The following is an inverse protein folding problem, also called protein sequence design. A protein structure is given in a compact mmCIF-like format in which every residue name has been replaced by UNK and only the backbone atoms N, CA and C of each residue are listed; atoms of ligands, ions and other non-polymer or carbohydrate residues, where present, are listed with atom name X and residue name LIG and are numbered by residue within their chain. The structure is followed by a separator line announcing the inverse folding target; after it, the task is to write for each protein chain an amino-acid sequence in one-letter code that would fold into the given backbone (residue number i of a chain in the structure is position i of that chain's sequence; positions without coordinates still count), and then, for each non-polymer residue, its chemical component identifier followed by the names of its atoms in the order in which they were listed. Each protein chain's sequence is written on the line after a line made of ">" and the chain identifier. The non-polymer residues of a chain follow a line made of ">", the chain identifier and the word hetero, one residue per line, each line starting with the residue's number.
data_IF_994270681656
#
_entry.id   IF_994270681656
#
_cell.length_a   1.000
_cell.length_b   1.000
_cell.length_c   1.000
_cell.angle_alpha   90.00
_cell.angle_beta   90.00
_cell.angle_gamma   90.00
#
_symmetry.space_group_name_H-M   'P 1'
#
loop_
_entity.id
_entity.type
_entity.pdbx_description
1 polymer ?
#
# COMPACT_ATOMS: atom_id res chain seq x y z
N UNK A 1 -12.81 -20.75 22.55
CA UNK A 1 -12.64 -20.08 21.66
C UNK A 1 -12.78 -18.83 20.64
N UNK A 2 -11.36 -18.11 20.49
CA UNK A 2 -11.52 -16.88 19.83
C UNK A 2 -11.57 -16.79 18.77
N UNK A 3 -12.86 -16.17 18.23
CA UNK A 3 -13.33 -15.44 16.80
C UNK A 3 -12.46 -14.80 16.61
N UNK A 4 -11.61 -15.39 15.93
CA UNK A 4 -10.74 -13.67 15.22
C UNK A 4 -12.22 -12.82 14.55
N UNK A 5 -11.80 -11.61 15.02
CA UNK A 5 -12.89 -10.52 14.97
C UNK A 5 -12.14 -10.05 13.50
N UNK A 6 -12.54 -9.65 12.30
CA UNK A 6 -11.84 -9.21 11.06
C UNK A 6 -11.80 -7.99 11.18
N UNK A 7 -11.20 -7.33 11.00
CA UNK A 7 -11.17 -5.58 11.19
C UNK A 7 -11.78 -4.90 9.63
N UNK A 8 -12.68 -4.50 10.28
CA UNK A 8 -13.46 -4.03 9.00
C UNK A 8 -12.98 -2.75 8.28
N UNK A 9 -12.58 -2.88 6.60
CA UNK A 9 -11.84 -1.38 6.55
C UNK A 9 -13.06 -0.26 5.64
N UNK A 10 -12.88 0.81 5.98
CA UNK A 10 -13.49 2.02 5.17
C UNK A 10 -13.01 1.93 4.10
N UNK A 11 -13.96 1.82 2.90
CA UNK A 11 -13.72 1.98 1.47
C UNK A 11 -12.57 3.60 1.44
N UNK A 12 -12.07 3.43 0.70
CA UNK A 12 -10.87 4.61 -0.12
C UNK A 12 -11.73 5.41 -0.70
N UNK A 13 -11.55 6.90 -0.36
CA UNK A 13 -12.30 8.17 -1.50
C UNK A 13 -11.47 7.63 -2.92
N UNK A 14 -12.07 7.54 -4.04
CA UNK A 14 -11.72 7.37 -5.10
C UNK A 14 -12.03 8.62 -5.74
N UNK A 15 -11.27 9.12 -6.54
CA UNK A 15 -11.01 10.22 -7.01
C UNK A 15 -10.69 10.44 -8.84
N UNK A 16 -10.83 10.95 -9.64
CA UNK A 16 -10.68 10.71 -10.67
C UNK A 16 -9.26 10.47 -11.05
N UNK A 17 -8.48 11.36 -10.59
CA UNK A 17 -6.63 11.39 -10.46
C UNK A 17 -5.94 9.53 -10.08
N UNK A 18 -7.01 9.12 -9.10
CA UNK A 18 -6.95 7.87 -8.46
C UNK A 18 -7.50 6.44 -9.14
N UNK A 19 -8.51 6.35 -9.89
CA UNK A 19 -9.72 5.92 -10.32
C UNK A 19 -8.77 4.81 -11.33
N UNK A 20 -7.65 4.72 -12.07
CA UNK A 20 -6.65 3.83 -12.53
C UNK A 20 -6.25 2.82 -11.14
N UNK A 21 -5.68 3.84 -10.47
CA UNK A 21 -5.08 3.13 -9.13
C UNK A 21 -5.71 2.08 -8.66
N UNK A 22 -7.37 2.32 -8.12
CA UNK A 22 -8.08 1.76 -7.30
C UNK A 22 -8.72 0.38 -8.57
N UNK A 23 -9.26 0.95 -9.67
CA UNK A 23 -9.36 0.28 -10.95
C UNK A 23 -8.80 -1.54 -10.72
N UNK A 24 -7.22 -0.87 -10.76
CA UNK A 24 -5.90 -1.86 -11.02
C UNK A 24 -6.22 -2.92 -9.69
N UNK A 25 -6.18 -1.88 -8.49
CA UNK A 25 -6.68 -2.55 -6.99
C UNK A 25 -7.71 -3.96 -6.91
N UNK A 26 -8.54 -3.42 -7.31
CA UNK A 26 -9.80 -4.66 -7.44
C UNK A 26 -9.20 -5.58 -8.62
N UNK A 27 -8.76 -5.26 -9.58
CA UNK A 27 -7.79 -7.02 -10.33
C UNK A 27 -6.50 -7.45 -9.68
N UNK A 28 -5.85 -7.04 -8.59
CA UNK A 28 -5.15 -7.38 -7.90
C UNK A 28 -3.71 -6.87 -8.25
N UNK A 29 -3.67 -5.33 -8.87
CA UNK A 29 -2.49 -4.93 -9.14
C UNK A 29 -2.23 -3.88 -8.78
N UNK A 30 -0.94 -4.00 -8.30
CA UNK A 30 -0.72 -2.45 -7.58
C UNK A 30 0.40 -1.61 -8.79
N UNK A 31 -0.44 -0.32 -8.90
CA UNK A 31 0.17 0.77 -9.47
C UNK A 31 0.73 1.63 -8.88
N UNK A 32 2.26 2.77 -9.12
CA UNK A 32 2.51 3.75 -8.95
C UNK A 32 2.85 4.19 -9.88
N UNK A 33 2.85 6.30 -9.88
CA UNK A 33 3.53 6.87 -10.51
C UNK A 33 4.31 6.79 -11.36
N UNK A 34 5.26 7.09 -12.21
CA UNK A 34 6.27 7.54 -12.43
C UNK A 34 6.16 8.79 -13.60
N UNK A 35 7.50 9.60 -13.15
CA UNK A 35 7.61 10.71 -14.03
C UNK A 35 8.36 10.40 -14.99
N UNK A 36 8.00 10.71 -16.10
CA UNK A 36 9.18 10.61 -17.39
C UNK A 36 10.26 11.61 -17.24
N UNK A 37 10.08 13.14 -16.60
CA UNK A 37 11.17 14.17 -17.31
C UNK A 37 11.97 13.75 -15.88
N UNK A 38 12.02 13.56 -14.71
CA UNK A 38 13.00 13.46 -13.85
C UNK A 38 13.03 11.49 -13.56
N UNK A 39 12.03 10.88 -13.72
CA UNK A 39 12.53 9.27 -13.85
C UNK A 39 11.90 9.18 -12.02
N UNK A 40 11.95 9.62 -11.44
CA UNK A 40 11.32 8.85 -10.22
C UNK A 40 9.96 8.51 -10.19
N UNK A 41 9.73 7.59 -9.39
CA UNK A 41 8.31 7.13 -9.17
C UNK A 41 8.12 7.44 -8.02
N UNK A 42 6.61 7.37 -7.47
CA UNK A 42 5.77 8.01 -6.34
C UNK A 42 4.51 6.94 -5.68
N UNK A 43 4.47 7.24 -4.83
CA UNK A 43 3.08 6.96 -4.19
C UNK A 43 2.41 8.24 -2.90
N UNK A 44 1.79 8.71 -2.93
CA UNK A 44 0.24 7.98 -3.18
C UNK A 44 0.21 8.63 -4.77
N UNK A 45 -0.53 8.03 -5.44
CA UNK A 45 -0.53 9.09 -7.12
C UNK A 45 -1.20 10.22 -7.20
N UNK A 46 -0.03 11.22 -8.17
CA UNK A 46 -0.45 12.10 -8.62
C UNK A 46 -0.50 12.67 -9.77
N UNK A 47 -0.85 13.35 -10.44
CA UNK A 47 -0.93 13.57 -11.80
C UNK A 47 -0.06 14.86 -12.41
N UNK A 48 0.62 15.45 -11.90
CA UNK A 48 1.76 16.05 -11.63
C UNK A 48 2.66 15.72 -10.15
N UNK A 49 4.10 15.53 -10.64
CA UNK A 49 5.26 14.81 -10.11
C UNK A 49 5.63 15.80 -8.60
N UNK A 50 5.70 14.98 -7.55
CA UNK A 50 5.46 15.77 -6.11
C UNK A 50 7.14 16.68 -6.11
N UNK A 51 8.15 15.65 -7.38
CA UNK A 51 9.34 16.20 -7.04
C UNK A 51 10.42 17.39 -7.79
N UNK A 52 9.74 16.82 -8.90
CA UNK A 52 10.22 18.40 -10.40
C UNK A 52 8.63 18.63 -10.99
N UNK A 53 7.40 19.00 -10.62
CA UNK A 53 6.66 19.06 -10.59
C UNK A 53 5.88 19.26 -12.24
N UNK A 54 6.56 17.69 -13.08
CA UNK A 54 6.10 17.86 -14.19
C UNK A 54 4.88 17.51 -14.35
N UNK A 55 3.90 17.52 -14.99
CA UNK A 55 2.81 16.74 -15.51
C UNK A 55 2.75 16.02 -16.18
N UNK A 56 4.21 15.15 -16.94
CA UNK A 56 4.59 14.10 -17.18
C UNK A 56 4.73 12.39 -16.60
N UNK A 57 4.15 12.04 -16.46
CA UNK A 57 3.73 10.92 -15.28
C UNK A 57 2.87 10.15 -16.42
N UNK A 58 3.31 8.78 -15.76
CA UNK A 58 2.25 7.71 -16.33
C UNK A 58 2.52 6.42 -15.70
N UNK A 59 1.57 5.68 -15.76
CA UNK A 59 0.96 4.75 -14.88
C UNK A 59 2.39 3.50 -14.72
N UNK A 60 3.07 2.84 -13.77
CA UNK A 60 3.59 1.44 -13.87
C UNK A 60 2.88 0.45 -13.08
N UNK A 61 3.01 -0.63 -13.43
CA UNK A 61 2.35 -1.74 -12.42
C UNK A 61 3.80 -2.20 -11.78
N UNK A 62 3.53 -1.89 -10.31
CA UNK A 62 4.87 -2.58 -9.17
C UNK A 62 4.68 -4.17 -8.86
N UNK A 63 5.56 -4.10 -8.79
CA UNK A 63 6.15 -6.04 -8.60
C UNK A 63 5.08 -6.47 -7.35
N UNK A 64 4.68 -5.22 -6.49
CA UNK A 64 3.80 -6.03 -4.89
C UNK A 64 5.01 -6.14 -4.15
N UNK A 65 6.57 -6.46 -4.65
CA UNK A 65 7.56 -6.49 -3.74
C UNK A 65 8.04 -5.48 -3.03
N UNK A 66 8.34 -5.35 -1.52
CA UNK A 66 9.29 -4.18 -0.97
C UNK A 66 9.54 -4.64 0.34
N UNK A 67 10.06 -4.02 1.11
CA UNK A 67 10.63 -4.06 2.48
C UNK A 67 10.22 -2.96 3.76
N UNK A 68 9.84 -3.82 4.79
CA UNK A 68 9.56 -2.88 5.93
C UNK A 68 10.83 -1.96 6.00
N UNK A 69 10.00 -0.61 6.09
CA UNK A 69 11.48 0.49 6.23
C UNK A 69 10.97 1.33 7.87
N UNK A 70 9.20 1.05 8.20
CA UNK A 70 9.02 1.38 10.04
C UNK A 70 7.95 1.15 10.34
N UNK A 71 7.62 0.06 10.97
CA UNK A 71 6.18 0.18 11.82
C UNK A 71 6.00 0.41 12.66
N UNK A 72 4.60 0.10 13.59
CA UNK A 72 4.05 0.58 14.68
C UNK A 72 2.97 -0.44 14.81
N UNK A 73 2.78 -1.26 15.83
CA UNK A 73 1.52 -2.01 16.24
C UNK A 73 0.62 -1.44 17.46
N UNK A 74 -0.71 -1.26 16.70
CA UNK A 74 -1.80 -0.86 17.27
C UNK A 74 -2.48 -1.79 18.89
N UNK A 75 -1.97 -2.50 19.07
CA UNK A 75 -1.96 -3.40 20.46
C UNK A 75 -3.37 -2.85 21.13
N UNK A 76 -3.78 -1.83 21.28
CA UNK A 76 -4.84 -1.93 22.02
C UNK A 76 -5.86 -1.21 21.00
N UNK A 77 -6.06 -1.52 19.91
CA UNK A 77 -7.35 -1.38 19.07
C UNK A 77 -8.30 -2.59 19.22
N UNK A 78 -9.21 -2.27 19.10
CA UNK A 78 -10.71 -3.33 19.41
C UNK A 78 -10.00 -4.78 18.86
N UNK A 79 -9.36 -4.51 17.25
CA UNK A 79 -8.62 -5.62 16.48
C UNK A 79 -7.37 -4.68 16.11
N UNK A 80 -6.44 -5.69 17.73
CA UNK A 80 -4.64 -5.05 17.23
C UNK A 80 -4.51 -5.28 15.45
N UNK A 81 -3.74 -3.93 15.04
CA UNK A 81 -3.37 -3.98 13.95
C UNK A 81 -2.02 -3.43 13.60
N UNK A 82 -1.34 -3.74 12.54
CA UNK A 82 0.50 -3.29 12.50
C UNK A 82 0.20 -1.90 11.32
N UNK A 83 0.51 -0.79 11.20
CA UNK A 83 0.74 -0.09 10.22
C UNK A 83 2.28 0.08 10.16
N UNK A 84 2.69 1.11 8.81
CA UNK A 84 4.43 0.44 8.47
C UNK A 84 4.67 1.59 7.39
N UNK A 85 5.62 1.91 7.02
CA UNK A 85 5.96 2.00 5.81
C UNK A 85 6.60 1.23 4.98
N UNK A 86 6.42 0.52 3.99
CA UNK A 86 7.41 0.02 2.77
C UNK A 86 7.74 0.53 1.96
N UNK A 87 8.98 0.30 1.43
CA UNK A 87 9.65 0.75 0.33
C UNK A 87 9.72 -0.06 -0.55
N UNK A 88 8.95 -0.02 -1.87
CA UNK A 88 9.09 -0.80 -3.06
C UNK A 88 9.77 -0.99 -3.66
N UNK A 89 9.81 -1.79 -4.45
CA UNK A 89 11.21 -2.18 -5.12
C UNK A 89 11.23 -1.07 -6.43
N UNK A 90 10.29 -0.29 -6.82
CA UNK A 90 10.47 0.32 -7.87
C UNK A 90 11.04 1.91 -7.18
N UNK A 91 11.33 2.07 -5.80
CA UNK A 91 11.27 2.81 -5.31
C UNK A 91 11.07 3.70 -3.89
N UNK A 92 9.75 3.88 -4.73
CA UNK A 92 8.87 4.73 -3.63
C UNK A 92 8.22 4.23 -2.24
N UNK A 93 8.02 4.39 -0.78
CA UNK A 93 7.95 4.18 0.14
C UNK A 93 6.04 4.80 0.41
N UNK A 94 5.50 3.52 0.68
CA UNK A 94 4.02 3.89 0.85
C UNK A 94 3.20 3.16 2.22
N UNK A 95 2.86 4.58 3.09
CA UNK A 95 1.82 3.96 4.26
C UNK A 95 1.08 2.71 3.83
N UNK A 96 1.23 1.65 4.78
CA UNK A 96 -0.08 0.41 4.81
C UNK A 96 0.04 -0.14 6.02
N UNK A 97 -0.96 -1.49 6.13
CA UNK A 97 -0.92 -2.12 7.05
C UNK A 97 0.11 -3.38 6.85
N UNK A 98 0.70 -4.30 7.75
CA UNK A 98 1.21 -5.14 7.78
C UNK A 98 0.32 -6.34 8.48
N UNK A 99 -0.33 -7.24 7.87
CA UNK A 99 -1.27 -7.99 7.62
C UNK A 99 -0.88 -9.73 8.15
N UNK A 100 -2.06 -10.34 8.03
CA UNK A 100 -1.50 -12.12 7.57
C UNK A 100 -0.27 -12.89 8.82
N UNK A 101 0.49 -11.87 9.65
CA UNK A 101 1.39 -12.60 10.85
C UNK A 101 1.34 -12.03 11.70
N UNK A 102 2.20 -12.85 12.54
CA UNK A 102 2.58 -12.29 14.09
C UNK A 102 3.65 -11.07 14.27
N UNK A 103 2.77 -10.27 14.79
CA UNK A 103 3.06 -8.67 14.81
C UNK A 103 4.38 -8.96 15.85
N UNK A 104 4.61 -9.90 16.62
CA UNK A 104 6.13 -10.25 17.88
C UNK A 104 7.30 -10.14 16.88
N UNK A 105 6.98 -10.59 15.28
CA UNK A 105 7.94 -11.31 14.96
C UNK A 105 8.45 -10.05 13.44
N UNK A 106 7.89 -9.19 13.39
CA UNK A 106 8.33 -8.10 12.22
C UNK A 106 9.12 -7.14 12.74
N UNK A 107 9.99 -6.75 12.06
CA UNK A 107 11.19 -5.84 11.69
C UNK A 107 11.55 -5.21 10.39
N UNK A 108 12.24 -3.94 11.02
CA UNK A 108 12.96 -3.39 9.60
C UNK A 108 13.40 -3.93 8.93
N UNK A 109 13.28 -4.08 7.95
CA UNK A 109 14.32 -4.14 6.28
C UNK A 109 13.46 -5.86 5.94
N UNK A 110 12.81 -6.41 6.30
CA UNK A 110 11.89 -7.62 6.43
C UNK A 110 11.43 -7.43 4.89
N UNK A 111 11.35 -8.88 4.43
CA UNK A 111 10.86 -8.60 3.06
C UNK A 111 9.25 -8.91 2.96
N UNK A 112 8.76 -8.18 1.96
CA UNK A 112 6.64 -8.48 2.57
C UNK A 112 6.35 -8.69 1.06
N UNK A 113 5.36 -8.83 0.66
CA UNK A 113 4.17 -8.77 -0.34
C UNK A 113 3.33 -7.84 -0.71
N UNK A 114 2.57 -7.57 -1.54
CA UNK A 114 1.48 -6.58 -1.28
C UNK A 114 0.03 -8.11 -1.32
N UNK A 115 -0.44 -7.82 -0.53
CA UNK A 115 -2.12 -8.40 -0.67
C UNK A 115 -3.20 -7.27 -0.61
N UNK A 116 -4.05 -7.68 -0.66
CA UNK A 116 -5.48 -6.64 -1.42
C UNK A 116 -6.51 -7.46 -0.15
N UNK A 117 -6.69 -6.30 0.01
CA UNK A 117 -7.77 -6.73 1.46
C UNK A 117 -8.93 -6.08 1.14
N UNK A 118 -10.15 -6.82 0.94
CA UNK A 118 -11.78 -5.65 1.06
C UNK A 118 -12.31 -4.94 1.95
N UNK A 119 -13.09 -4.02 1.17
CA UNK A 119 -13.30 -2.72 2.03
C UNK A 119 -14.63 -2.91 1.74
N UNK A 120 -15.63 -1.72 2.36
CA UNK A 120 -16.93 -2.38 3.00
C UNK A 120 -17.48 -1.33 1.96
N UNK A 121 -17.64 -1.84 0.57
CA UNK A 121 -18.54 -1.27 -0.13
C UNK A 121 -17.69 -0.60 -1.34
N UNK A 122 -16.37 -0.71 -1.41
CA UNK A 122 -15.26 -0.64 -2.39
C UNK A 122 -14.45 -1.26 -2.51
N UNK A 123 -13.59 -0.82 -3.06
CA UNK A 123 -12.43 -1.40 -3.91
C UNK A 123 -11.60 -1.83 -2.93
N UNK A 124 -10.62 -3.04 -3.20
CA UNK A 124 -9.61 -3.43 -1.73
C UNK A 124 -8.95 -2.79 -1.88
N UNK A 125 -8.01 -2.67 -0.20
CA UNK A 125 -6.92 -1.73 -0.10
C UNK A 125 -5.24 -2.73 0.06
N UNK A 126 -4.58 -2.44 -1.11
CA UNK A 126 -3.19 -3.07 -0.74
C UNK A 126 -2.82 -3.17 0.59
N UNK A 127 -2.23 -4.31 1.19
CA UNK A 127 -1.40 -4.38 2.45
C UNK A 127 -0.61 -5.09 2.06
N UNK A 128 0.45 -5.18 2.73
CA UNK A 128 1.44 -6.40 2.74
C UNK A 128 1.67 -7.47 4.06
N UNK A 129 1.90 -8.47 3.73
CA UNK A 129 2.28 -9.63 4.39
C UNK A 129 3.77 -9.86 4.33
N UNK A 130 5.19 -10.24 5.31
CA UNK A 130 6.12 -10.90 5.41
C UNK A 130 6.20 -12.05 4.09
N UNK A 131 6.94 -11.80 3.00
CA UNK A 131 7.14 -13.17 2.08
C UNK A 131 8.02 -13.94 2.41
#
# INVERSE_FOLDING_TARGET
>A
MSETKERKLPAPAVSAETQAYWDAAAKGKLLVRKCTSCGQAHHYPRTICPFCFSDKTEWVEASGKGTIYSYSVMRRAPVPYAIGYVTLAEGPRMLTNIVDCDFDKLKCDQAVTVVFKPTDGGPPLPMFTPA
#
